data_IF_526886443674
#
_entry.id   IF_526886443674
#
_cell.length_a   1.000
_cell.length_b   1.000
_cell.length_c   1.000
_cell.angle_alpha   90.00
_cell.angle_beta   90.00
_cell.angle_gamma   90.00
#
_symmetry.space_group_name_H-M   'P 1'
#
loop_
_entity.id
_entity.type
_entity.pdbx_description
1 polymer ?
#
# COMPACT_ATOMS: atom_id res chain seq x y z
N UNK A 1 -1.51 1.22 -16.75
CA UNK A 1 -2.27 1.41 -15.75
C UNK A 1 -1.40 0.43 -14.40
N UNK A 2 -1.08 -0.80 -14.56
CA UNK A 2 -0.58 -1.52 -13.52
C UNK A 2 1.04 -1.15 -13.08
N UNK A 3 1.56 -0.42 -14.07
CA UNK A 3 2.75 0.01 -14.29
C UNK A 3 2.81 1.13 -13.37
N UNK A 4 2.14 1.91 -13.54
CA UNK A 4 1.80 3.43 -12.39
C UNK A 4 2.02 2.77 -11.07
N UNK A 5 0.82 1.75 -10.81
CA UNK A 5 0.87 1.04 -9.24
C UNK A 5 2.33 0.46 -8.69
N UNK A 6 2.96 -0.29 -10.05
CA UNK A 6 4.48 -0.50 -9.32
C UNK A 6 5.61 0.65 -9.08
N UNK A 7 5.21 1.63 -9.74
CA UNK A 7 6.18 2.89 -9.61
C UNK A 7 5.85 3.52 -8.56
N UNK A 8 4.95 3.67 -7.68
CA UNK A 8 4.19 4.56 -6.94
C UNK A 8 4.36 3.52 -5.54
N UNK A 9 4.26 2.30 -5.70
CA UNK A 9 4.30 1.07 -4.74
C UNK A 9 5.94 1.58 -4.87
N UNK A 10 7.00 1.33 -5.48
CA UNK A 10 8.44 2.02 -5.42
C UNK A 10 8.80 2.94 -4.59
N UNK A 11 7.96 4.10 -4.55
CA UNK A 11 7.90 5.14 -4.29
C UNK A 11 7.67 5.39 -3.03
N UNK A 12 6.86 4.84 -2.75
CA UNK A 12 6.12 4.86 -1.21
C UNK A 12 7.37 5.00 -0.43
N UNK A 13 7.74 4.20 -0.03
CA UNK A 13 8.91 3.75 1.44
C UNK A 13 10.10 4.74 0.87
N UNK A 14 10.32 5.20 0.08
CA UNK A 14 11.62 6.71 -0.43
C UNK A 14 10.62 7.88 0.49
N UNK A 15 9.73 8.08 0.05
CA UNK A 15 8.82 9.29 0.74
C UNK A 15 9.29 9.47 2.20
N UNK A 16 9.73 10.51 2.67
CA UNK A 16 9.71 11.14 4.10
C UNK A 16 8.20 11.35 4.06
N UNK A 17 7.49 11.68 5.63
CA UNK A 17 6.60 11.91 6.15
C UNK A 17 5.92 12.78 5.31
N UNK A 18 5.12 12.95 4.37
CA UNK A 18 4.45 13.78 3.70
C UNK A 18 2.91 13.82 3.59
N UNK A 19 2.81 15.02 3.07
CA UNK A 19 1.15 15.14 3.41
C UNK A 19 0.32 15.10 1.72
N UNK A 20 1.38 14.43 1.14
CA UNK A 20 0.61 14.15 -0.36
C UNK A 20 0.65 12.48 -0.77
N UNK A 21 1.30 12.00 -0.07
CA UNK A 21 1.05 10.26 -0.23
C UNK A 21 0.91 9.18 0.55
N UNK A 22 0.53 8.33 0.25
CA UNK A 22 0.02 6.53 1.66
C UNK A 22 -1.23 7.00 2.10
N UNK A 23 -0.90 5.48 3.12
CA UNK A 23 -2.26 5.40 4.10
C UNK A 23 -2.28 6.39 5.41
N UNK A 24 -3.03 7.19 5.42
CA UNK A 24 -3.32 8.54 6.52
C UNK A 24 -4.05 8.48 7.51
N UNK A 25 -4.31 7.11 8.45
CA UNK A 25 -5.20 6.96 9.10
C UNK A 25 -5.10 7.53 10.57
N UNK A 26 -5.85 8.47 11.80
CA UNK A 26 -4.82 9.27 12.57
C UNK A 26 -4.23 8.41 12.85
N UNK A 27 -4.06 6.84 13.38
CA UNK A 27 -3.11 6.04 14.32
C UNK A 27 -2.06 5.79 13.04
N UNK A 28 -1.89 6.20 12.46
CA UNK A 28 -0.67 5.84 11.11
C UNK A 28 0.45 7.62 11.64
N UNK A 29 -0.32 8.45 11.68
CA UNK A 29 0.25 9.66 12.10
C UNK A 29 0.71 10.19 13.24
N UNK A 30 -0.11 9.36 14.24
CA UNK A 30 0.83 9.23 15.74
C UNK A 30 2.10 9.19 16.08
N UNK A 31 3.29 8.45 15.38
CA UNK A 31 4.31 7.91 14.93
C UNK A 31 5.31 7.71 13.87
N UNK A 32 6.40 8.34 13.77
CA UNK A 32 7.32 8.10 12.69
C UNK A 32 7.58 7.30 12.57
N UNK A 33 7.82 5.92 13.51
CA UNK A 33 8.35 5.02 13.51
C UNK A 33 6.90 3.70 12.72
N UNK A 34 5.62 3.97 13.16
CA UNK A 34 4.38 4.13 12.51
C UNK A 34 4.41 3.94 11.15
N UNK A 35 4.24 5.30 11.22
CA UNK A 35 4.58 5.98 9.56
C UNK A 35 5.11 4.95 8.57
N UNK A 36 6.71 4.93 8.74
CA UNK A 36 7.30 4.55 8.15
C UNK A 36 7.48 2.90 7.85
N UNK A 37 7.01 2.38 8.88
CA UNK A 37 6.94 0.90 9.01
C UNK A 37 5.71 0.75 7.50
N UNK A 38 4.44 1.52 8.14
CA UNK A 38 3.19 1.41 7.47
C UNK A 38 3.20 1.53 5.99
N UNK A 39 4.28 2.56 5.48
CA UNK A 39 4.45 3.06 4.17
C UNK A 39 5.38 1.89 3.22
N UNK A 40 6.32 1.23 4.36
CA UNK A 40 6.87 0.56 3.55
C UNK A 40 5.96 -1.23 3.57
N UNK A 41 4.96 -1.17 4.42
CA UNK A 41 4.37 -2.13 4.56
C UNK A 41 3.46 -2.49 3.11
N UNK A 42 2.54 -1.02 2.54
CA UNK A 42 1.65 -0.20 1.45
C UNK A 42 2.25 -0.07 0.59
N UNK A 43 3.78 0.40 -0.06
CA UNK A 43 4.56 0.21 -0.64
C UNK A 43 4.82 -1.42 -1.63
N UNK A 44 5.71 -1.93 -0.58
CA UNK A 44 5.63 -3.47 -1.24
C UNK A 44 4.58 -4.38 -1.87
N UNK A 45 3.10 -3.94 -1.16
CA UNK A 45 1.68 -4.15 -1.00
C UNK A 45 1.69 -3.99 -2.88
N UNK A 46 1.45 -2.24 -2.73
CA UNK A 46 1.14 -2.05 -4.08
C UNK A 46 2.21 -2.79 -5.36
N UNK A 47 3.51 -2.54 -5.03
CA UNK A 47 4.25 -2.94 -6.44
C UNK A 47 4.16 -4.70 -6.53
N UNK A 48 3.83 -5.46 -5.56
CA UNK A 48 3.63 -6.88 -5.81
C UNK A 48 2.41 -7.43 -6.39
N UNK A 49 1.15 -6.81 -6.00
CA UNK A 49 -0.23 -6.06 -7.11
C UNK A 49 0.18 -5.93 -8.39
N UNK A 50 1.24 -4.94 -8.61
CA UNK A 50 1.82 -4.14 -9.73
C UNK A 50 1.96 -5.33 -10.75
N UNK A 51 2.98 -5.84 -10.24
CA UNK A 51 4.04 -7.11 -10.90
C UNK A 51 3.07 -8.28 -11.22
N UNK A 52 1.89 -8.55 -10.45
CA UNK A 52 1.31 -10.04 -10.50
C UNK A 52 -0.16 -9.60 -11.96
N UNK A 53 -0.58 -7.92 -11.98
CA UNK A 53 -1.43 -7.36 -12.69
C UNK A 53 -0.94 -7.08 -14.38
N UNK A 54 0.74 -6.97 -14.29
CA UNK A 54 1.03 -6.62 -15.38
C UNK A 54 1.20 -7.80 -16.52
N UNK A 55 1.55 -9.19 -16.07
CA UNK A 55 0.72 -9.86 -17.46
C UNK A 55 -0.25 -10.34 -17.43
N UNK A 56 -1.30 -10.58 -16.44
CA UNK A 56 -2.77 -10.54 -16.47
C UNK A 56 -3.25 -9.80 -17.45
N UNK A 57 -3.53 -8.24 -17.24
CA UNK A 57 -4.10 -7.66 -18.08
C UNK A 57 -3.12 -7.01 -19.35
N UNK A 58 -1.40 -8.02 -19.95
CA UNK A 58 -1.07 -8.06 -20.91
C UNK A 58 -1.39 -9.14 -21.49
N UNK A 59 -1.66 -10.19 -21.34
CA UNK A 59 -2.29 -11.51 -21.67
C UNK A 59 -3.65 -11.58 -21.95
N UNK A 60 -4.75 -10.32 -21.34
CA UNK A 60 -6.32 -10.21 -21.47
C UNK A 60 -6.57 -10.10 -22.77
N UNK A 61 -7.05 -11.08 -23.73
CA UNK A 61 -8.09 -10.49 -24.84
C UNK A 61 -9.03 -9.97 -24.76
N UNK A 62 -9.76 -9.98 -23.62
CA UNK A 62 -10.99 -8.67 -23.75
C UNK A 62 -10.44 -7.65 -22.90
N UNK A 63 -10.95 -6.32 -22.92
CA UNK A 63 -10.89 -5.28 -22.73
C UNK A 63 -11.58 -4.88 -21.20
N UNK A 64 -12.90 -5.58 -20.97
CA UNK A 64 -13.69 -5.98 -19.64
C UNK A 64 -12.82 -6.27 -18.96
N UNK A 65 -12.17 -7.44 -18.68
CA UNK A 65 -11.58 -8.35 -18.01
C UNK A 65 -10.15 -7.85 -17.65
N UNK A 66 -9.75 -6.94 -18.28
CA UNK A 66 -8.36 -6.44 -17.96
C UNK A 66 -9.16 -4.96 -17.08
N UNK A 67 -9.89 -4.11 -17.45
CA UNK A 67 -10.45 -3.12 -16.53
C UNK A 67 -10.77 -3.54 -15.18
N UNK A 68 -12.00 -5.11 -15.05
CA UNK A 68 -12.06 -5.66 -13.78
C UNK A 68 -11.01 -6.13 -13.01
N UNK A 69 -9.85 -6.42 -13.87
CA UNK A 69 -8.87 -7.16 -12.85
C UNK A 69 -8.18 -5.38 -12.43
N UNK A 70 -8.27 -4.73 -13.42
CA UNK A 70 -7.08 -3.48 -12.68
C UNK A 70 -8.11 -2.61 -11.30
N UNK A 71 -9.93 -2.50 -11.33
CA UNK A 71 -10.11 -2.38 -10.28
C UNK A 71 -9.90 -3.03 -9.70
N UNK A 72 -10.38 -4.52 -9.36
CA UNK A 72 -9.99 -5.37 -8.69
C UNK A 72 -8.84 -5.06 -7.53
N UNK A 73 -7.43 -5.36 -8.46
CA UNK A 73 -6.50 -5.06 -7.90
C UNK A 73 -5.97 -3.80 -6.91
N UNK A 74 -6.85 -2.09 -7.48
CA UNK A 74 -6.96 -1.34 -6.99
C UNK A 74 -7.73 -1.66 -5.65
N UNK A 75 -8.76 -2.28 -5.30
CA UNK A 75 -9.80 -2.37 -4.44
C UNK A 75 -8.59 -3.42 -3.36
N UNK A 76 -7.94 -4.24 -3.67
CA UNK A 76 -7.39 -5.43 -2.95
C UNK A 76 -6.48 -4.12 -1.94
N UNK A 77 -5.22 -3.33 -2.82
CA UNK A 77 -4.51 -2.44 -2.44
C UNK A 77 -5.21 -1.68 -1.21
N UNK A 78 -6.08 -1.18 -1.66
CA UNK A 78 -6.96 -0.03 -0.56
C UNK A 78 -7.16 -0.95 0.96
N UNK A 79 -7.57 -2.26 0.89
CA UNK A 79 -7.89 -3.08 2.02
C UNK A 79 -6.92 -3.39 2.30
N UNK A 80 -6.16 -4.25 1.77
CA UNK A 80 -4.42 -4.61 2.43
C UNK A 80 -3.96 -3.78 3.09
N UNK A 81 -3.67 -2.47 2.44
CA UNK A 81 -3.06 -1.75 3.18
C UNK A 81 -3.64 -0.60 4.37
N UNK A 82 -4.87 -0.37 4.58
CA UNK A 82 -6.10 -0.43 5.70
C UNK A 82 -5.07 -1.46 6.72
N UNK A 83 -5.61 -2.41 6.37
CA UNK A 83 -5.43 -3.73 7.51
C UNK A 83 -4.06 -3.58 7.84
N UNK A 84 -3.17 -3.61 6.93
CA UNK A 84 -2.14 -3.41 7.30
C UNK A 84 -1.43 -2.17 8.27
N UNK A 85 -1.92 -1.48 8.19
CA UNK A 85 -2.43 0.05 8.83
C UNK A 85 -2.31 -0.24 10.27
N UNK A 86 -3.58 -0.70 10.32
CA UNK A 86 -4.23 -1.22 11.87
C UNK A 86 -3.36 -2.23 12.27
N UNK A 87 -2.92 -3.13 11.83
CA UNK A 87 -1.80 -4.35 12.42
C UNK A 87 -0.68 -3.58 12.83
N UNK A 88 0.15 -2.60 12.26
CA UNK A 88 1.62 -1.93 12.66
C UNK A 88 1.29 -0.81 13.52
N UNK A 89 0.35 -0.30 13.72
CA UNK A 89 -0.51 0.56 14.82
C UNK A 89 -0.61 -0.18 16.39
N UNK A 90 -1.10 -1.64 16.08
CA UNK A 90 -1.12 -1.94 17.14
C UNK A 90 -0.04 -3.12 17.55
N UNK A 91 0.68 -2.89 17.00
CA UNK A 91 2.20 -3.68 17.41
C UNK A 91 3.17 -2.64 17.97
N UNK A 92 2.72 -1.12 17.21
CA UNK A 92 4.30 0.00 16.92
C UNK A 92 3.95 0.95 17.80
N UNK A 93 2.19 0.93 18.24
CA UNK A 93 1.90 2.33 18.54
C UNK A 93 2.31 3.03 19.76
N UNK A 94 1.86 3.89 20.40
CA UNK A 94 2.09 4.84 21.25
C UNK A 94 2.49 3.75 22.97
N UNK A 95 1.38 2.84 23.06
CA UNK A 95 1.14 2.12 24.22
C UNK A 95 2.19 0.38 23.77
N UNK A 96 2.49 0.39 22.69
CA UNK A 96 3.49 -0.62 23.06
C UNK A 96 5.49 0.04 23.09
N UNK A 97 5.43 1.51 22.55
CA UNK A 97 7.01 1.95 23.12
C UNK A 97 7.08 1.85 24.38
N UNK A 98 5.82 2.51 25.03
CA UNK A 98 5.83 2.28 26.47
C UNK A 98 6.22 1.22 27.12
N UNK A 99 6.61 0.20 26.33
CA UNK A 99 6.90 -1.38 27.37
C UNK A 99 8.16 -1.82 27.13
N UNK A 100 8.95 -1.10 26.09
CA UNK A 100 10.10 -1.95 25.77
C UNK A 100 11.60 -0.60 26.26
#
# INVERSE_FOLDING_TARGET
MPLLMLLIGLFQPLAKRNAAFGVRNGWTRSSETVWRKTQLFSGGVSAAVGIVLIPLCGFSSAPISAIGLAVGGFALIAVCSTLGSYRCFRRYGPAAEKRG
#
